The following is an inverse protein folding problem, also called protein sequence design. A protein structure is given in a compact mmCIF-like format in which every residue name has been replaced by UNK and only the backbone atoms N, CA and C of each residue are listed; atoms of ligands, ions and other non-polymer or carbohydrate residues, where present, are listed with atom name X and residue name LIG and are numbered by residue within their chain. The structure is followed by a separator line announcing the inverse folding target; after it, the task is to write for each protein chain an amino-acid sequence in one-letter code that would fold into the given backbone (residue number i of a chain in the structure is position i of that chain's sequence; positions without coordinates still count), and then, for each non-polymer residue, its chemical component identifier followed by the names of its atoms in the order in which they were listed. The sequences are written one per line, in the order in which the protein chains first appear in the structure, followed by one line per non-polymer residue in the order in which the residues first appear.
data_IF_511327740224
#
_entry.id   IF_511327740224
#
_cell.length_a   1.000
_cell.length_b   1.000
_cell.length_c   1.000
_cell.angle_alpha   90.00
_cell.angle_beta   90.00
_cell.angle_gamma   90.00
#
_symmetry.space_group_name_H-M   'P 1'
#
loop_
_entity.id
_entity.type
_entity.pdbx_description
1 polymer ?
#
# COMPACT_ATOMS: atom_id res chain seq x y z
N UNK A 1 30.97 -12.69 63.20
CA UNK A 1 31.95 -12.65 62.46
C UNK A 1 32.13 -13.04 60.94
N UNK A 2 32.71 -12.45 60.10
CA UNK A 2 33.20 -12.63 58.77
C UNK A 2 33.31 -13.67 58.52
N UNK A 3 33.05 -14.49 57.03
CA UNK A 3 33.16 -13.36 55.68
C UNK A 3 32.28 -13.91 54.47
N UNK A 4 33.04 -13.11 53.47
CA UNK A 4 32.66 -13.80 51.93
C UNK A 4 33.12 -14.95 51.10
N UNK A 5 32.68 -15.58 50.41
CA UNK A 5 33.67 -15.89 48.89
C UNK A 5 32.41 -16.65 47.99
N UNK A 6 31.68 -15.55 47.46
CA UNK A 6 32.12 -15.33 45.76
C UNK A 6 32.89 -16.80 45.17
N UNK A 7 31.91 -17.06 44.28
CA UNK A 7 32.48 -18.31 42.77
C UNK A 7 30.91 -17.81 42.02
N UNK A 8 31.60 -17.19 41.05
CA UNK A 8 30.97 -16.86 39.83
C UNK A 8 31.04 -17.75 39.06
N UNK A 9 29.83 -18.19 37.96
CA UNK A 9 30.16 -19.78 37.13
C UNK A 9 28.86 -19.12 36.59
N UNK A 10 29.11 -17.77 35.16
CA UNK A 10 28.08 -17.60 33.87
C UNK A 10 28.00 -18.53 32.93
N UNK A 11 26.58 -18.54 32.97
CA UNK A 11 25.61 -19.29 32.22
C UNK A 11 24.85 -18.52 31.53
N UNK A 12 24.92 -17.47 30.62
CA UNK A 12 24.54 -18.15 29.36
C UNK A 12 23.19 -18.60 29.21
N UNK A 13 22.26 -18.29 28.58
CA UNK A 13 21.56 -18.51 27.51
C UNK A 13 20.79 -17.06 27.42
N UNK A 14 21.06 -16.06 26.05
CA UNK A 14 20.42 -15.54 25.71
C UNK A 14 18.89 -16.11 25.04
N UNK A 15 17.91 -14.86 26.21
CA UNK A 15 16.88 -15.10 25.19
C UNK A 15 17.02 -14.20 23.98
N UNK A 16 17.49 -14.29 23.03
CA UNK A 16 17.57 -14.13 22.21
C UNK A 16 15.92 -13.81 21.36
N UNK A 17 15.18 -12.61 21.24
CA UNK A 17 14.33 -11.74 21.25
C UNK A 17 13.48 -12.92 19.78
N UNK A 18 12.54 -13.62 19.46
CA UNK A 18 12.36 -14.18 18.34
C UNK A 18 11.24 -12.91 18.02
N UNK A 19 12.11 -11.97 17.56
CA UNK A 19 11.55 -11.15 16.51
C UNK A 19 10.92 -11.92 15.02
N UNK A 20 9.53 -12.57 15.29
CA UNK A 20 8.95 -12.74 13.60
C UNK A 20 9.63 -12.01 12.97
N UNK A 21 10.14 -11.68 12.07
CA UNK A 21 10.57 -11.36 10.91
C UNK A 21 9.75 -12.08 9.94
N UNK A 22 9.01 -10.72 9.45
CA UNK A 22 7.53 -11.61 8.17
C UNK A 22 8.08 -12.10 7.19
N UNK A 23 8.28 -13.04 7.19
CA UNK A 23 9.17 -13.64 6.08
C UNK A 23 8.43 -13.17 4.38
N UNK A 24 8.72 -12.34 3.80
CA UNK A 24 7.97 -12.49 2.58
C UNK A 24 8.60 -13.10 1.62
N UNK A 25 7.41 -13.56 1.06
CA UNK A 25 7.89 -14.71 -0.11
C UNK A 25 7.64 -13.80 -1.42
N UNK A 26 8.86 -14.38 -1.76
CA UNK A 26 9.44 -13.83 -3.40
C UNK A 26 8.82 -14.40 -4.45
N UNK A 27 8.10 -14.27 -4.78
CA UNK A 27 7.64 -14.84 -6.31
C UNK A 27 8.44 -15.20 -7.06
N UNK A 28 8.83 -16.13 -7.10
CA UNK A 28 10.12 -16.59 -8.12
C UNK A 28 9.45 -17.51 -9.19
N UNK A 29 7.99 -17.68 -9.56
CA UNK A 29 7.89 -18.59 -10.79
C UNK A 29 6.56 -17.49 -11.89
N UNK A 30 6.76 -16.74 -12.42
CA UNK A 30 6.23 -15.88 -13.16
C UNK A 30 7.17 -15.65 -14.30
N UNK A 31 6.96 -16.24 -15.90
CA UNK A 31 7.95 -15.53 -16.99
C UNK A 31 8.04 -14.21 -17.03
N UNK A 32 6.89 -13.58 -16.72
CA UNK A 32 6.54 -12.45 -17.27
C UNK A 32 7.19 -11.47 -15.94
N UNK A 33 7.74 -11.88 -14.56
CA UNK A 33 7.93 -10.87 -13.88
C UNK A 33 9.15 -9.74 -14.33
N UNK A 34 8.76 -8.85 -14.10
CA UNK A 34 9.95 -7.65 -13.91
C UNK A 34 10.44 -7.82 -12.34
N UNK A 35 11.79 -7.56 -12.81
CA UNK A 35 12.53 -7.46 -11.58
C UNK A 35 12.54 -6.41 -10.44
N UNK A 36 12.13 -6.63 -9.52
CA UNK A 36 11.95 -5.82 -8.46
C UNK A 36 13.21 -4.95 -8.38
N UNK A 37 12.96 -3.77 -8.17
CA UNK A 37 13.75 -2.63 -7.56
C UNK A 37 14.01 -2.70 -6.68
N UNK A 38 14.87 -1.52 -5.97
CA UNK A 38 15.16 -1.33 -4.82
C UNK A 38 13.64 -0.50 -4.02
N UNK A 39 13.07 -1.12 -2.63
CA UNK A 39 12.48 -1.28 -1.78
C UNK A 39 12.65 0.54 -1.69
N UNK A 40 11.28 1.12 -1.68
CA UNK A 40 11.41 2.49 -1.13
C UNK A 40 11.12 2.81 0.46
N UNK A 41 11.60 3.51 0.86
CA UNK A 41 11.78 3.70 1.97
C UNK A 41 10.92 4.83 2.76
N UNK A 42 10.58 4.58 4.03
CA UNK A 42 9.30 5.26 4.54
C UNK A 42 9.71 6.86 4.30
N UNK A 43 11.47 7.17 4.66
CA UNK A 43 11.69 8.46 4.38
C UNK A 43 11.82 9.37 2.99
N UNK A 44 11.51 8.22 1.63
CA UNK A 44 11.32 8.86 0.46
C UNK A 44 9.92 9.12 0.14
N UNK A 45 9.34 9.26 1.64
CA UNK A 45 7.83 9.84 1.28
C UNK A 45 7.46 11.16 2.15
N UNK A 46 6.60 12.41 1.14
CA UNK A 46 5.97 12.98 2.07
C UNK A 46 4.58 13.13 2.31
N UNK A 47 4.72 13.32 3.91
CA UNK A 47 3.42 12.86 4.41
C UNK A 47 2.75 14.12 4.67
N UNK A 48 1.28 13.65 4.16
CA UNK A 48 0.76 15.60 4.09
C UNK A 48 -0.99 15.28 4.53
N UNK A 49 -1.89 16.48 5.10
CA UNK A 49 -3.10 16.01 4.65
C UNK A 49 -4.04 17.72 4.48
N UNK A 50 -5.49 16.74 4.26
CA UNK A 50 -6.07 18.38 4.26
C UNK A 50 -6.83 19.13 5.26
N UNK A 51 -6.80 17.73 6.45
CA UNK A 51 -7.63 18.20 7.61
C UNK A 51 -7.18 17.08 8.82
N UNK A 52 -7.76 16.66 9.88
CA UNK A 52 -7.11 16.29 10.92
C UNK A 52 -6.39 14.65 10.84
N UNK A 53 -6.32 14.27 9.78
CA UNK A 53 -5.91 12.76 9.53
C UNK A 53 -4.22 13.56 9.01
N UNK A 54 -3.50 12.58 10.08
CA UNK A 54 -1.92 12.92 10.13
C UNK A 54 -1.49 11.79 9.72
N UNK A 55 -1.16 11.32 8.59
CA UNK A 55 -0.16 10.51 7.90
C UNK A 55 0.93 10.46 9.14
N UNK A 56 1.46 8.96 9.21
CA UNK A 56 2.82 9.08 10.17
C UNK A 56 3.59 7.85 10.35
N UNK A 57 4.88 7.78 10.01
CA UNK A 57 5.99 6.85 9.77
C UNK A 57 5.70 5.96 11.21
N UNK A 58 5.50 4.73 10.75
CA UNK A 58 5.23 3.57 12.04
C UNK A 58 6.54 3.30 12.93
N UNK A 59 6.55 3.67 13.85
CA UNK A 59 7.89 3.63 14.60
C UNK A 59 8.33 1.83 14.59
N UNK A 60 10.04 1.57 14.65
CA UNK A 60 10.24 0.62 14.79
C UNK A 60 9.89 -0.31 13.40
N UNK A 61 9.24 0.40 12.22
CA UNK A 61 9.79 -0.34 10.98
C UNK A 61 9.82 0.52 10.04
N UNK A 62 9.99 0.17 8.64
CA UNK A 62 9.70 0.65 7.45
C UNK A 62 8.42 1.26 6.86
N UNK A 63 7.35 1.46 7.66
CA UNK A 63 6.04 1.38 7.33
C UNK A 63 5.56 2.75 7.38
N UNK A 64 4.48 3.11 6.97
CA UNK A 64 3.80 4.28 7.21
C UNK A 64 2.06 4.00 7.59
N UNK A 65 1.15 4.52 8.11
CA UNK A 65 -0.16 4.70 8.36
C UNK A 65 -0.82 6.17 7.62
N UNK A 66 -1.91 5.86 7.14
CA UNK A 66 -3.09 6.91 6.78
C UNK A 66 -3.98 6.54 6.98
N UNK A 67 -4.20 7.25 8.29
CA UNK A 67 -5.93 7.03 9.49
C UNK A 67 -6.79 8.10 7.76
N UNK A 68 -7.61 7.36 8.17
CA UNK A 68 -9.09 8.34 7.43
C UNK A 68 -9.11 9.81 8.18
N UNK A 69 -9.25 10.67 7.88
CA UNK A 69 -9.74 12.00 8.13
C UNK A 69 -11.03 11.95 8.62
N UNK A 70 -11.11 13.00 9.24
CA UNK A 70 -12.89 13.07 10.04
C UNK A 70 -13.84 14.05 9.24
N UNK A 71 -13.23 15.24 8.30
CA UNK A 71 -14.19 16.09 7.39
C UNK A 71 -14.46 15.61 6.22
N UNK A 72 -15.76 16.53 5.88
CA UNK A 72 -16.10 15.73 4.33
C UNK A 72 -15.58 15.89 3.31
N UNK A 73 -14.33 16.21 3.42
CA UNK A 73 -13.50 16.75 2.08
C UNK A 73 -12.02 16.18 2.59
N UNK A 74 -11.65 15.24 3.40
CA UNK A 74 -10.35 14.94 3.95
C UNK A 74 -9.72 14.12 3.08
N UNK A 75 -8.68 14.95 2.34
CA UNK A 75 -7.16 13.99 1.60
C UNK A 75 -6.00 13.76 2.75
N UNK A 76 -5.89 12.40 3.29
CA UNK A 76 -4.64 12.11 3.87
C UNK A 76 -3.56 11.08 2.98
N UNK A 77 -2.31 11.65 2.64
CA UNK A 77 -1.68 10.69 1.42
C UNK A 77 -0.52 10.72 2.17
N UNK A 78 0.35 9.85 1.79
CA UNK A 78 1.74 9.72 1.76
C UNK A 78 2.14 9.69 0.31
N UNK A 79 3.13 10.24 -0.49
CA UNK A 79 3.41 10.65 -1.69
C UNK A 79 5.04 10.23 -1.83
N UNK A 80 5.66 9.01 -2.61
CA UNK A 80 7.02 9.33 -2.81
C UNK A 80 7.73 10.61 -3.14
N UNK A 81 8.49 11.25 -2.84
CA UNK A 81 9.25 12.58 -3.10
C UNK A 81 9.79 12.83 -4.22
N UNK A 82 10.35 11.37 -4.82
CA UNK A 82 10.52 11.56 -6.35
C UNK A 82 10.11 10.39 -7.13
N UNK A 83 9.42 10.46 -8.38
CA UNK A 83 9.01 9.22 -9.04
C UNK A 83 10.56 8.03 -9.30
N UNK A 84 9.80 7.26 -10.27
CA UNK A 84 10.66 6.17 -10.84
C UNK A 84 10.17 6.39 -12.00
N UNK A 85 11.12 5.64 -13.06
CA UNK A 85 10.52 4.53 -13.97
C UNK A 85 10.15 3.04 -13.52
N UNK A 86 8.93 2.32 -14.15
CA UNK A 86 8.22 1.14 -13.16
C UNK A 86 7.30 1.00 -14.16
N UNK A 87 7.29 -0.61 -13.88
CA UNK A 87 6.29 -1.46 -14.92
C UNK A 87 5.31 -2.00 -13.49
N UNK A 88 5.63 -1.83 -12.10
CA UNK A 88 4.84 -1.62 -11.53
C UNK A 88 4.56 -1.75 -10.01
N UNK A 89 3.82 -2.12 -8.93
CA UNK A 89 4.37 -1.62 -7.45
C UNK A 89 3.95 -3.36 -6.57
N UNK A 90 4.44 -3.02 -5.19
CA UNK A 90 4.33 -4.11 -4.31
C UNK A 90 4.61 -3.66 -2.81
N UNK A 91 3.51 -3.95 -1.98
CA UNK A 91 3.43 -3.53 -0.76
C UNK A 91 2.95 -4.65 0.04
N UNK A 92 3.20 -4.92 1.25
CA UNK A 92 2.86 -5.71 2.39
C UNK A 92 2.23 -4.56 3.09
N UNK A 93 0.51 -5.12 3.22
CA UNK A 93 -0.35 -3.95 4.26
C UNK A 93 -1.46 -4.32 4.08
N UNK A 94 -2.36 -3.49 4.85
CA UNK A 94 -4.10 -3.57 5.06
C UNK A 94 -4.61 -2.18 4.54
N UNK A 95 -6.28 -2.66 4.07
CA UNK A 95 -6.77 -1.54 3.93
C UNK A 95 -7.72 -1.47 5.31
N UNK A 96 -7.85 -0.65 6.58
CA UNK A 96 -8.62 -1.39 7.45
C UNK A 96 -9.78 -0.29 6.85
N UNK A 97 -11.02 -0.67 6.94
CA UNK A 97 -11.91 -0.21 6.33
C UNK A 97 -13.58 -0.47 6.75
N UNK A 98 -15.00 0.68 7.30
CA UNK A 98 -15.61 0.13 7.45
C UNK A 98 -16.99 -0.12 6.28
N UNK A 99 -18.01 -0.56 6.55
CA UNK A 99 -19.45 0.36 5.61
C UNK A 99 -20.02 1.65 5.94
N UNK A 100 -19.14 2.59 6.53
CA UNK A 100 -19.50 3.87 8.01
C UNK A 100 -20.15 5.12 6.85
N UNK A 101 -19.22 4.85 5.73
CA UNK A 101 -19.39 5.89 5.07
C UNK A 101 -20.47 6.13 4.06
N UNK A 102 -20.77 7.34 3.77
CA UNK A 102 -22.35 7.60 3.40
C UNK A 102 -22.12 7.85 1.56
N UNK A 103 -20.71 7.50 0.74
CA UNK A 103 -20.59 7.64 -0.30
C UNK A 103 -19.42 6.56 -0.70
N UNK A 104 -20.00 5.74 -2.31
CA UNK A 104 -18.50 5.32 -2.98
C UNK A 104 -17.52 6.07 -2.74
N UNK A 105 -17.68 7.24 -2.99
CA UNK A 105 -16.30 8.08 -3.03
C UNK A 105 -15.35 8.11 -2.09
N UNK A 106 -15.99 7.56 -0.58
CA UNK A 106 -15.19 7.54 0.28
C UNK A 106 -14.34 6.37 -0.02
N UNK A 107 -12.98 6.39 0.15
CA UNK A 107 -11.80 5.27 -0.09
C UNK A 107 -10.17 5.20 0.30
N UNK A 108 -10.11 4.30 0.49
CA UNK A 108 -8.70 4.01 0.59
C UNK A 108 -8.10 3.34 -0.26
N UNK A 109 -6.95 4.41 -1.45
CA UNK A 109 -5.95 3.76 -2.19
C UNK A 109 -4.42 3.93 -1.98
N UNK A 110 -4.33 2.39 -2.89
CA UNK A 110 -2.39 2.77 -2.81
C UNK A 110 -2.29 2.14 -4.57
N UNK A 111 -1.34 3.33 -4.60
CA UNK A 111 -0.78 3.05 -5.97
C UNK A 111 0.18 3.48 -6.62
N UNK A 112 0.19 3.46 -8.19
CA UNK A 112 1.40 4.40 -8.69
C UNK A 112 0.87 5.34 -9.54
N UNK A 113 1.09 6.54 -9.90
CA UNK A 113 1.08 7.28 -10.51
C UNK A 113 1.72 8.22 -11.31
N UNK A 114 1.79 8.40 -12.73
CA UNK A 114 2.58 9.14 -13.41
C UNK A 114 2.20 11.29 -13.22
N UNK A 115 1.45 11.67 -12.92
CA UNK A 115 0.95 12.84 -12.45
C UNK A 115 0.81 12.97 -11.02
N UNK A 116 1.29 12.85 -10.44
CA UNK A 116 0.49 13.56 -8.78
C UNK A 116 0.45 15.26 -8.48
N UNK A 117 0.48 15.98 -9.46
CA UNK A 117 -0.10 17.24 -9.48
C UNK A 117 -1.75 17.54 -9.55
N UNK A 118 -2.08 16.64 -10.96
CA UNK A 118 -3.37 16.92 -11.11
C UNK A 118 -4.00 15.47 -11.04
N UNK A 119 -3.73 14.29 -10.18
CA UNK A 119 -3.74 13.28 -10.61
C UNK A 119 -5.14 12.79 -11.70
N UNK A 120 -4.95 13.05 -12.58
CA UNK A 120 -6.08 12.67 -14.21
C UNK A 120 -4.89 11.73 -14.99
N UNK A 121 -3.33 11.05 -14.46
CA UNK A 121 -2.48 10.77 -15.19
C UNK A 121 -2.94 8.90 -15.47
N UNK A 122 -1.81 7.87 -15.73
CA UNK A 122 -1.85 6.77 -15.19
C UNK A 122 -1.95 6.57 -13.96
N UNK A 123 -2.63 5.50 -13.81
CA UNK A 123 -2.51 4.72 -12.03
C UNK A 123 -2.99 3.34 -11.99
N UNK A 124 -2.49 2.84 -11.53
CA UNK A 124 -2.57 1.77 -11.34
C UNK A 124 -2.49 0.93 -9.83
N UNK A 125 -3.02 0.41 -9.32
CA UNK A 125 -3.02 -0.05 -8.01
C UNK A 125 -4.56 -0.69 -7.17
N UNK A 126 -5.01 -0.64 -6.05
CA UNK A 126 -5.48 -0.79 -5.60
C UNK A 126 -6.53 -0.40 -4.42
N UNK A 127 -7.63 -0.62 -4.64
CA UNK A 127 -8.74 1.08 -3.46
C UNK A 127 -9.95 -0.02 -3.07
N UNK A 128 -9.84 0.80 -1.83
CA UNK A 128 -11.15 -0.04 -0.81
C UNK A 128 -12.19 1.29 -0.69
N UNK A 129 -13.73 0.89 -1.07
CA UNK A 129 -14.54 2.07 -0.50
C UNK A 129 -15.11 1.29 0.55
N UNK A 130 -15.47 2.38 1.43
CA UNK A 130 -15.69 2.67 2.59
C UNK A 130 -16.79 2.56 2.96
N UNK A 131 -18.07 2.94 1.67
CA UNK A 131 -19.69 2.72 1.82
C UNK A 131 -19.67 1.05 2.24
N UNK A 132 -18.89 0.35 1.67
CA UNK A 132 -19.51 -0.95 1.44
C UNK A 132 -18.40 -2.15 1.72
N UNK A 133 -17.08 -1.58 2.01
CA UNK A 133 -15.92 -2.01 2.80
C UNK A 133 -15.53 -3.45 1.52
N UNK A 134 -15.35 -3.08 0.11
CA UNK A 134 -14.74 -3.34 -1.08
C UNK A 134 -13.82 -3.09 -1.53
N UNK A 135 -13.08 -3.94 -1.44
CA UNK A 135 -11.40 -4.19 -1.88
C UNK A 135 -11.32 -4.20 -3.75
N UNK A 136 -10.93 -3.18 -4.37
CA UNK A 136 -10.68 -3.35 -5.75
C UNK A 136 -9.39 -3.40 -6.31
N UNK A 137 -8.76 -3.96 -7.44
CA UNK A 137 -8.24 -3.68 -8.37
C UNK A 137 -8.39 -2.27 -9.35
N UNK A 138 -7.58 -1.24 -9.24
CA UNK A 138 -8.31 -0.21 -10.47
C UNK A 138 -7.07 -0.05 -11.48
N UNK A 139 -7.51 0.43 -12.57
CA UNK A 139 -6.31 1.63 -13.33
C UNK A 139 -7.26 2.54 -13.72
N UNK A 140 -6.56 3.63 -13.86
CA UNK A 140 -6.68 4.73 -14.47
C UNK A 140 -5.87 5.39 -15.92
N UNK A 141 -6.45 5.87 -16.82
CA UNK A 141 -5.55 6.74 -17.94
C UNK A 141 -6.81 7.14 -18.99
N UNK A 142 -6.36 7.94 -19.51
CA UNK A 142 -6.80 8.87 -20.64
C UNK A 142 -8.44 9.42 -20.04
N UNK A 143 -8.55 9.69 -18.81
CA UNK A 143 -9.91 9.88 -18.29
C UNK A 143 -11.01 8.86 -18.05
N UNK A 144 -10.60 7.52 -18.32
CA UNK A 144 -11.46 6.69 -17.94
C UNK A 144 -10.59 5.42 -16.33
N UNK A 145 -11.68 5.51 -15.86
CA UNK A 145 -11.37 4.35 -14.16
C UNK A 145 -12.15 3.07 -14.62
N UNK A 146 -11.25 2.20 -14.49
CA UNK A 146 -11.80 0.68 -14.54
C UNK A 146 -11.23 0.20 -13.29
N UNK A 147 -12.38 -0.54 -12.83
CA UNK A 147 -12.06 -1.22 -11.77
C UNK A 147 -12.80 -3.07 -11.48
N UNK A 148 -12.15 -3.87 -10.92
CA UNK A 148 -13.00 -4.82 -10.76
C UNK A 148 -12.49 -5.03 -9.02
N UNK A 149 -12.89 -6.05 -8.73
CA UNK A 149 -13.60 -6.16 -7.13
C UNK A 149 -12.46 -7.87 -6.90
N UNK A 150 -12.10 -7.65 -5.52
CA UNK A 150 -10.97 -8.76 -5.45
C UNK A 150 -11.84 -9.39 -4.06
N UNK A 151 -11.82 -8.31 -3.12
CA UNK A 151 -12.56 -8.77 -2.07
C UNK A 151 -13.39 -8.18 -1.20
N UNK A 152 -14.64 -8.38 -0.01
CA UNK A 152 -15.02 -7.81 0.36
C UNK A 152 -15.42 -7.93 2.12
N UNK A 153 -15.25 -7.38 2.92
CA UNK A 153 -14.92 -7.18 3.99
C UNK A 153 -13.81 -7.50 5.00
N UNK A 154 -12.96 -7.65 3.92
CA UNK A 154 -10.93 -7.78 4.28
C UNK A 154 -10.24 -6.54 4.74
N UNK A 155 -10.44 -7.08 5.91
CA UNK A 155 -9.25 -6.02 6.91
C UNK A 155 -7.88 -6.17 6.97
N UNK A 156 -8.12 -7.50 6.50
CA UNK A 156 -6.23 -8.32 6.72
C UNK A 156 -5.05 -7.43 6.13
N UNK A 157 -4.18 -8.46 6.85
CA UNK A 157 -2.84 -7.59 6.17
C UNK A 157 -2.33 -8.82 4.91
N UNK A 158 -1.68 -8.22 4.24
CA UNK A 158 -1.79 -8.66 2.56
C UNK A 158 -0.41 -8.43 1.79
N UNK A 159 0.26 -9.23 1.19
CA UNK A 159 0.99 -8.42 0.00
C UNK A 159 0.31 -8.34 -1.08
N UNK A 160 -0.14 -6.73 -1.49
CA UNK A 160 -0.53 -6.79 -2.60
C UNK A 160 0.62 -6.43 -3.58
N UNK A 161 0.14 -6.45 -4.71
CA UNK A 161 1.01 -6.17 -6.16
C UNK A 161 0.39 -6.21 -7.10
N UNK A 162 0.78 -5.26 -8.38
CA UNK A 162 -0.07 -4.96 -9.48
C UNK A 162 1.32 -4.90 -10.58
N UNK A 163 1.72 -5.14 -11.79
CA UNK A 163 2.43 -5.11 -12.75
C UNK A 163 1.79 -5.17 -14.43
N UNK A 164 2.24 -4.26 -14.46
CA UNK A 164 1.87 -3.79 -16.44
C UNK A 164 2.51 -5.09 -17.55
N UNK A 165 2.04 -5.69 -18.40
CA UNK A 165 2.95 -6.55 -18.83
C UNK A 165 4.13 -6.00 -19.91
N UNK A 166 4.82 -6.59 -20.35
CA UNK A 166 5.86 -6.06 -21.20
C UNK A 166 4.71 -5.95 -22.61
N UNK A 167 4.32 -7.41 -23.04
CA UNK A 167 3.92 -7.40 -24.31
C UNK A 167 2.68 -6.92 -24.43
N UNK A 168 1.91 -5.75 -23.73
CA UNK A 168 0.77 -5.13 -24.02
C UNK A 168 0.72 -4.45 -22.54
N UNK A 169 1.27 -2.66 -23.04
CA UNK A 169 1.21 -1.88 -21.89
C UNK A 169 0.74 -1.29 -21.43
N UNK A 170 -1.49 -1.63 -21.93
CA UNK A 170 -2.27 -1.36 -21.48
C UNK A 170 -2.99 -2.29 -20.53
N UNK A 171 -1.86 -3.31 -20.48
CA UNK A 171 -2.76 -4.28 -19.19
C UNK A 171 -1.94 -4.56 -18.16
N UNK A 172 -2.47 -4.59 -17.34
CA UNK A 172 -1.62 -4.60 -15.79
C UNK A 172 -2.43 -5.97 -14.85
N UNK A 173 -1.55 -6.94 -14.20
CA UNK A 173 -1.89 -8.18 -13.51
C UNK A 173 -1.52 -7.56 -11.78
N UNK A 174 -3.28 -8.15 -11.36
CA UNK A 174 -3.04 -8.04 -9.95
C UNK A 174 -3.27 -9.54 -9.24
N UNK A 175 -2.44 -9.42 -7.88
CA UNK A 175 -1.63 -10.28 -7.14
C UNK A 175 -1.76 -9.67 -5.91
N UNK A 176 -2.73 -10.98 -4.92
CA UNK A 176 -2.62 -10.63 -3.52
C UNK A 176 -2.40 -12.17 -2.73
N UNK A 177 -1.08 -11.88 -1.97
CA UNK A 177 -0.50 -13.32 -1.26
C UNK A 177 0.10 -14.22 -1.87
N UNK A 178 1.07 -13.48 -3.51
CA UNK A 178 1.50 -13.95 -4.69
C UNK A 178 0.75 -14.68 -5.41
N UNK A 179 -0.82 -14.57 -4.89
CA UNK A 179 -1.98 -15.48 -5.52
C UNK A 179 -2.94 -14.79 -7.10
N UNK A 180 -2.63 -14.78 -8.19
CA UNK A 180 -3.15 -14.15 -9.27
C UNK A 180 -4.40 -13.68 -8.92
N UNK A 181 -5.07 -12.77 -9.10
CA UNK A 181 -6.35 -12.26 -9.11
C UNK A 181 -6.92 -12.40 -10.35
N UNK A 182 -6.55 -10.69 -11.55
CA UNK A 182 -7.39 -10.45 -12.14
C UNK A 182 -6.66 -9.57 -13.20
N UNK A 183 -7.05 -9.32 -14.44
CA UNK A 183 -5.82 -8.67 -15.20
C UNK A 183 -7.05 -7.38 -15.78
N UNK A 184 -6.61 -5.90 -15.58
CA UNK A 184 -7.22 -5.00 -16.00
C UNK A 184 -6.79 -4.38 -17.12
N UNK A 185 -7.70 -4.02 -18.38
CA UNK A 185 -7.04 -3.53 -19.41
C UNK A 185 -7.95 -2.32 -19.55
N UNK A 186 -7.27 -1.29 -19.63
CA UNK A 186 -7.18 0.35 -20.41
C UNK A 186 -6.20 0.93 -21.60
N UNK A 187 -7.23 0.79 -22.58
CA UNK A 187 -6.54 0.71 -23.97
C UNK A 187 -6.14 2.96 -24.44
N UNK A 188 -6.66 3.67 -23.33
CA UNK A 188 -6.84 4.48 -22.85
C UNK A 188 -5.57 5.66 -22.44
N UNK A 189 -4.93 4.31 -21.63
CA UNK A 189 -3.64 4.40 -20.90
C UNK A 189 -2.19 3.78 -21.01
N UNK A 190 -1.31 3.94 -20.78
CA UNK A 190 -0.02 3.11 -20.82
C UNK A 190 0.70 2.92 -19.23
N UNK A 191 0.68 1.91 -18.87
CA UNK A 191 1.42 1.20 -17.43
C UNK A 191 2.50 1.02 -17.61
N UNK A 192 3.57 0.97 -18.63
CA UNK A 192 4.61 0.06 -18.65
C UNK A 192 6.05 0.82 -18.77
N UNK A 193 6.89 1.12 -17.89
CA UNK A 193 8.52 1.44 -17.45
C UNK A 193 7.80 3.24 -17.73
N UNK A 194 6.64 3.85 -17.03
CA UNK A 194 6.44 5.26 -17.15
C UNK A 194 6.99 5.83 -15.76
N UNK A 195 7.93 7.15 -15.63
CA UNK A 195 8.33 7.81 -14.29
C UNK A 195 6.77 8.12 -13.38
N UNK A 196 6.68 7.02 -12.45
CA UNK A 196 6.07 7.03 -11.52
C UNK A 196 6.06 7.34 -10.40
N UNK A 197 5.09 7.82 -9.53
CA UNK A 197 5.00 7.93 -7.89
C UNK A 197 4.46 6.89 -7.13
N UNK A 198 4.98 6.26 -6.10
CA UNK A 198 4.01 5.35 -5.35
C UNK A 198 3.37 6.25 -4.49
N UNK A 199 2.07 6.09 -4.10
CA UNK A 199 1.38 6.77 -3.15
C UNK A 199 0.47 6.18 -2.28
N UNK A 200 -0.07 6.27 -1.28
CA UNK A 200 -1.20 6.01 -0.34
C UNK A 200 -2.02 6.85 -0.38
N UNK A 201 -3.26 6.63 -0.09
CA UNK A 201 -4.05 8.26 -0.05
C UNK A 201 -5.37 7.98 0.20
N UNK A 202 -6.22 8.28 1.14
CA UNK A 202 -7.32 8.16 1.43
C UNK A 202 -8.44 9.64 0.83
N UNK A 203 -9.68 9.33 0.74
CA UNK A 203 -10.79 10.29 0.66
C UNK A 203 -11.99 9.91 1.67
N UNK A 204 -12.36 10.87 2.16
CA UNK A 204 -13.63 10.76 3.65
C UNK A 204 -14.71 11.92 2.85
N UNK A 205 -15.78 11.60 2.45
CA UNK A 205 -17.16 12.26 2.51
C UNK A 205 -17.93 11.98 3.05
N UNK A 206 -18.11 11.86 4.50
CA UNK A 206 -18.97 12.15 5.58
C UNK A 206 -19.55 10.48 5.54
N UNK A 207 -20.01 10.16 6.92
CA UNK A 207 -20.57 8.86 7.26
C UNK A 207 -20.80 8.63 9.17
N UNK A 208 -21.34 8.20 9.64
CA UNK A 208 -21.34 7.91 10.93
C UNK A 208 -20.09 7.58 11.90
N UNK A 209 -19.41 7.03 11.13
CA UNK A 209 -18.06 7.30 11.96
C UNK A 209 -16.61 6.53 11.16
N UNK A 210 -15.46 7.49 11.07
CA UNK A 210 -13.95 6.98 10.56
C UNK A 210 -12.81 6.33 11.19
N UNK A 211 -13.49 6.33 13.15
CA UNK A 211 -11.99 5.87 13.62
C UNK A 211 -12.26 4.16 13.28
N UNK A 212 -10.65 4.42 13.39
CA UNK A 212 -10.35 2.68 13.25
C UNK A 212 -9.64 2.44 11.97
N UNK A 213 -10.89 3.75 10.78
CA UNK A 213 -10.00 3.02 9.05
C UNK A 213 -8.70 4.16 8.89
N UNK A 214 -8.11 3.05 8.32
CA UNK A 214 -6.25 3.69 7.45
C UNK A 214 -5.61 2.44 6.52
N UNK A 215 -4.78 3.11 6.07
CA UNK A 215 -4.12 2.10 5.23
C UNK A 215 -3.15 2.27 6.24
N UNK A 216 -2.30 0.89 6.27
CA UNK A 216 -1.02 0.96 6.69
C UNK A 216 -0.08 -0.04 5.50
N UNK A 217 0.95 0.43 5.29
CA UNK A 217 2.17 0.17 4.16
C UNK A 217 3.59 0.06 4.58
N UNK A 218 3.80 -1.17 4.28
CA UNK A 218 5.47 -1.75 4.69
C UNK A 218 5.86 -2.35 3.28
N UNK A 219 7.37 -2.54 3.71
CA UNK A 219 8.33 -3.41 2.11
C UNK A 219 7.94 -2.38 0.92
N UNK A 220 7.09 -1.51 0.51
CA UNK A 220 7.00 -0.76 -0.17
C UNK A 220 8.08 -0.76 -1.59
N UNK A 221 7.68 -1.73 -2.78
CA UNK A 221 8.35 -2.10 -3.81
C UNK A 221 8.11 -1.50 -5.16
N UNK A 222 8.55 -1.00 -6.27
CA UNK A 222 8.46 -0.93 -7.28
C UNK A 222 9.21 -1.68 -8.42
N UNK A 223 9.22 -1.99 -9.57
CA UNK A 223 9.26 -3.12 -10.50
C UNK A 223 9.56 -2.09 -11.69
#
# INVERSE_FOLDING_TARGET
MKQMTLVATMALLLLAGTSCTKSIKTDSADPNATVPRAAVPQSAFNLWGTCNGTPYNISGSNGICIPVGNCSTDFDAAQQSTGQNATGMQFYGCFKGGTSANSSASEQAVFVCDNVSEWNGNEMGFVKTLNDNVLKAYLQGGGQYIYETISSGDNGYHTFKCQARSSNHHQVDFYVDGTYKLTLTNNSGTYYNNWFYFVGTNHWYGGSNNSGQQIEMYSMTTY
#
